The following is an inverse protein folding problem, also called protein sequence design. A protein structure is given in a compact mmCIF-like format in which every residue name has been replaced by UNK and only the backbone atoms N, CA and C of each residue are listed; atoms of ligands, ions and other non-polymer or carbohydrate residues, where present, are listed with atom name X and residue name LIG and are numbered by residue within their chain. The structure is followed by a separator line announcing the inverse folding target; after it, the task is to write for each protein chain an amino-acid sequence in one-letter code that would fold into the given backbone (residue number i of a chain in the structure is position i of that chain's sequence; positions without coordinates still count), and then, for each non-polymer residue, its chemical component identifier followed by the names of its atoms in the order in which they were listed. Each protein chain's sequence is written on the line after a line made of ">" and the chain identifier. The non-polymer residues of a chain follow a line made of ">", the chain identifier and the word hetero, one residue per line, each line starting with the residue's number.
data_IF_896692492070
#
_entry.id   IF_896692492070
#
_cell.length_a   1.000
_cell.length_b   1.000
_cell.length_c   1.000
_cell.angle_alpha   90.00
_cell.angle_beta   90.00
_cell.angle_gamma   90.00
#
_symmetry.space_group_name_H-M   'P 1'
#
loop_
_entity.id
_entity.type
_entity.pdbx_description
1 polymer ?
#
# COMPACT_ATOMS: atom_id res chain seq x y z
N UNK A 1 -20.42 -36.08 -30.51
CA UNK A 1 -18.97 -36.33 -29.86
C UNK A 1 -17.62 -35.09 -30.42
N UNK A 2 -18.08 -33.95 -30.96
CA UNK A 2 -17.53 -33.02 -31.67
C UNK A 2 -17.06 -31.76 -30.20
N UNK A 3 -18.11 -31.60 -29.26
CA UNK A 3 -18.05 -30.73 -28.86
C UNK A 3 -17.25 -30.99 -27.25
N UNK A 4 -17.10 -32.10 -27.03
CA UNK A 4 -16.40 -32.85 -25.53
C UNK A 4 -14.54 -32.58 -25.84
N UNK A 5 -13.79 -32.00 -26.87
CA UNK A 5 -13.01 -32.02 -27.26
C UNK A 5 -12.53 -30.21 -27.31
N UNK A 6 -13.32 -29.45 -27.26
CA UNK A 6 -13.15 -28.30 -26.91
C UNK A 6 -12.99 -27.27 -25.46
N UNK A 7 -13.74 -28.08 -24.73
CA UNK A 7 -13.89 -27.66 -23.42
C UNK A 7 -12.12 -28.18 -22.75
N UNK A 8 -12.08 -29.31 -23.00
CA UNK A 8 -10.52 -30.33 -22.52
C UNK A 8 -9.76 -29.00 -22.99
N UNK A 9 -9.64 -28.58 -24.32
CA UNK A 9 -8.52 -27.41 -24.55
C UNK A 9 -8.33 -25.62 -23.46
N UNK A 10 -9.42 -25.66 -23.60
CA UNK A 10 -9.60 -24.19 -22.70
C UNK A 10 -9.10 -24.23 -21.14
N UNK A 11 -10.02 -25.67 -20.57
CA UNK A 11 -9.13 -25.91 -19.22
C UNK A 11 -7.50 -26.45 -19.24
N UNK A 12 -6.66 -26.84 -20.24
CA UNK A 12 -5.07 -27.09 -20.13
C UNK A 12 -4.58 -25.54 -20.38
N UNK A 13 -5.00 -24.41 -20.62
CA UNK A 13 -4.45 -23.06 -20.74
C UNK A 13 -5.26 -22.85 -18.91
N UNK A 14 -5.92 -23.14 -18.33
CA UNK A 14 -6.09 -22.48 -16.81
C UNK A 14 -4.96 -23.28 -15.95
N UNK A 15 -4.63 -24.24 -16.14
CA UNK A 15 -3.96 -25.28 -15.41
C UNK A 15 -2.36 -24.87 -14.78
N UNK A 16 -1.75 -24.00 -16.03
CA UNK A 16 -0.50 -23.92 -15.97
C UNK A 16 0.08 -22.44 -14.70
N UNK A 17 -1.32 -21.86 -14.15
CA UNK A 17 -0.56 -20.69 -14.13
C UNK A 17 -0.45 -21.00 -12.41
N UNK A 18 -0.28 -22.19 -11.51
CA UNK A 18 -0.24 -22.42 -10.44
C UNK A 18 1.36 -23.32 -10.53
N UNK A 19 2.34 -22.41 -9.94
CA UNK A 19 3.60 -23.19 -8.93
C UNK A 19 4.79 -22.42 -9.99
N UNK A 20 5.17 -21.20 -9.29
CA UNK A 20 6.70 -21.08 -8.75
C UNK A 20 7.29 -19.84 -8.33
N UNK A 21 7.46 -19.63 -6.53
CA UNK A 21 8.23 -18.33 -6.47
C UNK A 21 9.37 -17.94 -6.77
N UNK A 22 9.47 -17.07 -8.06
CA UNK A 22 10.48 -16.71 -8.28
C UNK A 22 10.31 -15.03 -8.58
N UNK A 23 10.65 -13.95 -8.55
CA UNK A 23 10.21 -12.34 -9.17
C UNK A 23 10.59 -12.42 -10.35
N UNK A 24 9.71 -12.69 -11.21
CA UNK A 24 9.57 -12.85 -12.99
C UNK A 24 8.45 -11.65 -12.75
N UNK A 25 8.45 -10.91 -13.94
CA UNK A 25 7.62 -10.15 -14.24
C UNK A 25 6.31 -11.16 -15.22
N UNK A 26 5.12 -11.38 -14.28
CA UNK A 26 3.98 -11.92 -14.30
C UNK A 26 3.36 -11.22 -16.05
N UNK A 27 3.10 -12.08 -16.74
CA UNK A 27 2.58 -12.02 -18.34
C UNK A 27 2.55 -13.29 -18.85
N UNK A 28 1.12 -12.91 -20.12
CA UNK A 28 0.82 -13.96 -20.68
C UNK A 28 1.58 -13.99 -22.22
N UNK A 29 1.59 -15.16 -22.49
CA UNK A 29 2.75 -15.54 -23.58
C UNK A 29 1.38 -16.44 -24.76
N UNK A 30 1.93 -15.86 -25.92
CA UNK A 30 0.98 -16.51 -26.94
C UNK A 30 1.72 -17.44 -27.77
N UNK A 31 1.01 -18.62 -27.75
CA UNK A 31 1.61 -19.98 -28.79
C UNK A 31 1.04 -19.29 -29.95
N UNK A 32 1.72 -19.16 -31.27
CA UNK A 32 1.10 -19.48 -32.42
C UNK A 32 1.04 -20.97 -33.13
N UNK A 33 0.25 -20.97 -34.17
CA UNK A 33 0.32 -22.20 -34.73
C UNK A 33 1.42 -22.35 -35.72
N UNK A 34 2.39 -21.20 -35.90
CA UNK A 34 3.46 -21.72 -36.28
C UNK A 34 4.64 -22.16 -35.49
N UNK A 35 4.42 -22.17 -34.20
CA UNK A 35 5.18 -22.94 -33.51
C UNK A 35 5.98 -21.25 -32.70
N UNK A 36 6.00 -20.02 -33.43
CA UNK A 36 6.37 -19.11 -32.19
C UNK A 36 5.45 -18.55 -31.31
N UNK A 37 6.26 -17.81 -30.30
CA UNK A 37 6.08 -17.71 -29.07
C UNK A 37 6.31 -15.99 -28.89
N UNK A 38 4.70 -15.23 -28.45
CA UNK A 38 4.81 -13.77 -28.63
C UNK A 38 4.70 -13.48 -26.85
N UNK A 39 5.88 -12.84 -26.04
CA UNK A 39 5.20 -12.62 -24.54
C UNK A 39 5.17 -11.28 -24.58
N UNK A 40 3.89 -11.35 -23.28
CA UNK A 40 3.72 -9.94 -23.16
C UNK A 40 3.61 -9.78 -21.96
N UNK A 41 4.07 -8.77 -21.22
CA UNK A 41 3.67 -8.13 -19.63
C UNK A 41 2.68 -7.44 -19.42
N UNK A 42 2.23 -7.98 -18.01
CA UNK A 42 0.55 -7.27 -17.85
C UNK A 42 0.45 -6.02 -17.75
N UNK A 43 2.00 -5.08 -17.71
CA UNK A 43 1.83 -4.01 -17.97
C UNK A 43 1.53 -3.26 -19.13
N UNK A 44 1.62 -4.15 -19.93
CA UNK A 44 1.70 -3.51 -21.91
C UNK A 44 -0.04 -4.61 -22.13
N UNK A 45 -0.66 -4.73 -21.33
CA UNK A 45 -1.94 -5.49 -21.85
C UNK A 45 -3.06 -4.98 -20.63
N UNK A 46 -3.83 -4.09 -21.79
CA UNK A 46 -4.93 -3.40 -20.96
C UNK A 46 -6.10 -4.45 -20.99
N UNK A 47 -6.47 -5.21 -22.07
CA UNK A 47 -7.54 -6.50 -22.22
C UNK A 47 -7.37 -7.36 -22.99
N UNK A 48 -7.89 -8.57 -22.58
CA UNK A 48 -7.84 -9.83 -22.93
C UNK A 48 -9.16 -10.44 -23.55
N UNK A 49 -9.96 -10.37 -24.51
CA UNK A 49 -10.99 -10.30 -24.98
C UNK A 49 -11.03 -11.76 -25.98
N UNK A 50 -11.91 -12.46 -25.80
CA UNK A 50 -12.08 -14.19 -26.84
C UNK A 50 -13.29 -13.52 -27.48
N UNK A 51 -12.65 -13.81 -28.99
CA UNK A 51 -14.31 -13.77 -29.77
C UNK A 51 -14.34 -15.39 -30.50
N UNK A 52 -15.27 -15.52 -31.34
CA UNK A 52 -15.79 -16.55 -31.93
C UNK A 52 -14.95 -16.83 -33.32
N UNK A 53 -14.37 -17.90 -33.68
CA UNK A 53 -13.76 -18.15 -35.05
C UNK A 53 -14.29 -17.78 -35.86
N UNK A 54 -14.58 -17.20 -37.16
CA UNK A 54 -15.38 -16.62 -38.06
C UNK A 54 -16.00 -15.16 -38.18
N UNK A 55 -15.92 -14.74 -37.15
CA UNK A 55 -16.57 -12.83 -37.11
C UNK A 55 -15.17 -12.17 -37.19
N UNK A 56 -15.07 -10.80 -37.92
CA UNK A 56 -14.07 -10.34 -37.85
C UNK A 56 -14.77 -9.36 -36.77
N UNK A 57 -13.58 -9.11 -35.58
CA UNK A 57 -14.01 -7.86 -34.83
C UNK A 57 -14.62 -6.76 -35.51
N UNK A 58 -15.63 -6.31 -34.91
CA UNK A 58 -15.58 -4.46 -35.65
C UNK A 58 -15.00 -4.46 -34.47
N UNK A 59 -13.59 -3.87 -34.96
CA UNK A 59 -12.59 -2.79 -34.34
C UNK A 59 -13.79 -1.37 -33.70
N UNK A 60 -13.96 -1.37 -32.68
CA UNK A 60 -15.30 -0.38 -32.40
C UNK A 60 -14.18 1.32 -32.38
N UNK A 61 -15.11 1.67 -33.56
CA UNK A 61 -14.04 3.46 -33.74
C UNK A 61 -14.49 4.11 -32.72
N UNK A 62 -14.73 4.41 -31.33
CA UNK A 62 -13.80 4.54 -30.30
C UNK A 62 -12.92 3.84 -29.98
N UNK A 63 -11.98 4.56 -29.73
CA UNK A 63 -10.85 4.40 -28.50
C UNK A 63 -11.67 4.42 -27.74
N UNK A 64 -11.75 3.17 -27.09
CA UNK A 64 -12.12 3.12 -25.32
C UNK A 64 -11.06 3.26 -24.67
N UNK A 65 -10.25 4.42 -24.23
CA UNK A 65 -9.51 4.65 -23.66
C UNK A 65 -9.71 3.67 -22.69
N UNK A 66 -8.46 2.84 -22.44
CA UNK A 66 -8.67 1.71 -20.84
C UNK A 66 -9.03 2.94 -19.78
N UNK A 67 -9.88 2.59 -18.68
CA UNK A 67 -10.23 3.13 -17.21
C UNK A 67 -9.05 3.55 -17.25
N UNK A 68 -8.51 5.18 -16.74
CA UNK A 68 -7.12 5.56 -16.33
C UNK A 68 -6.65 5.04 -14.82
N UNK A 69 -5.72 4.11 -14.89
CA UNK A 69 -5.50 3.45 -13.61
C UNK A 69 -5.82 4.68 -12.62
N UNK A 70 -6.42 3.87 -11.38
CA UNK A 70 -7.44 4.71 -10.79
C UNK A 70 -6.47 5.85 -9.95
N UNK A 71 -6.76 6.95 -10.19
CA UNK A 71 -5.71 8.10 -10.03
C UNK A 71 -6.28 8.62 -8.68
N UNK A 72 -5.63 8.35 -7.99
CA UNK A 72 -5.57 8.62 -6.24
C UNK A 72 -5.21 10.31 -6.20
N UNK A 73 -5.71 11.16 -5.60
CA UNK A 73 -5.60 12.43 -5.69
C UNK A 73 -5.05 12.68 -4.73
N UNK A 74 -3.59 13.59 -5.44
CA UNK A 74 -2.58 14.11 -4.42
C UNK A 74 -3.11 15.62 -4.33
N UNK A 75 -2.86 16.21 -3.12
CA UNK A 75 -3.12 17.38 -2.32
C UNK A 75 -1.65 17.98 -2.14
N UNK A 76 -1.42 18.97 -3.27
CA UNK A 76 -0.36 20.19 -3.09
C UNK A 76 -0.29 20.81 -1.58
N UNK A 77 0.06 20.55 -0.72
CA UNK A 77 -0.03 21.72 0.76
C UNK A 77 1.09 22.52 0.94
N UNK A 78 2.06 22.65 -0.69
CA UNK A 78 2.80 24.11 -0.60
C UNK A 78 3.86 23.70 0.35
N UNK A 79 4.12 22.40 0.67
CA UNK A 79 5.40 22.00 1.44
C UNK A 79 6.73 22.41 1.10
N UNK A 80 8.07 22.70 1.04
CA UNK A 80 9.01 23.00 0.89
C UNK A 80 9.58 22.02 -0.01
N UNK A 81 8.99 20.54 0.71
CA UNK A 81 10.02 19.51 -0.50
C UNK A 81 9.25 19.42 -1.92
N UNK A 82 8.13 20.07 -2.42
CA UNK A 82 7.07 19.89 -3.20
C UNK A 82 6.41 18.94 -3.07
N UNK A 83 6.40 17.90 -1.75
CA UNK A 83 6.00 16.60 -1.84
C UNK A 83 4.55 16.83 -1.49
N UNK A 84 3.76 16.16 -2.56
CA UNK A 84 1.82 16.11 -2.42
C UNK A 84 1.58 14.91 -1.35
N UNK A 85 0.44 15.35 -0.76
CA UNK A 85 -0.03 14.34 0.00
C UNK A 85 -1.54 13.87 -0.31
N UNK A 86 -1.64 12.29 0.02
CA UNK A 86 -2.98 11.73 -0.71
C UNK A 86 -4.20 12.44 -0.05
N UNK A 87 -5.29 12.24 -0.47
CA UNK A 87 -6.26 13.04 0.49
C UNK A 87 -7.19 12.34 1.24
N UNK A 88 -7.02 10.82 1.36
CA UNK A 88 -7.34 10.25 2.26
C UNK A 88 -6.22 8.54 2.22
N UNK A 89 -6.59 7.72 3.35
CA UNK A 89 -5.58 6.62 3.54
C UNK A 89 -6.02 5.66 2.21
N UNK A 90 -4.71 5.09 2.15
CA UNK A 90 -4.52 3.52 1.44
C UNK A 90 -5.94 2.53 1.74
N UNK A 91 -6.22 1.85 0.83
CA UNK A 91 -7.75 1.35 1.04
C UNK A 91 -8.74 2.05 1.58
N UNK A 92 -9.07 3.53 1.71
CA UNK A 92 -10.22 4.42 1.82
C UNK A 92 -10.67 5.11 0.27
N UNK A 93 -11.85 5.31 0.41
CA UNK A 93 -12.73 6.63 -0.94
C UNK A 93 -12.74 7.78 -0.56
N UNK A 94 -12.68 8.03 0.15
CA UNK A 94 -13.09 9.46 1.01
C UNK A 94 -12.13 9.44 2.03
N UNK A 95 -11.66 11.17 2.45
CA UNK A 95 -10.45 11.25 3.39
C UNK A 95 -11.30 10.81 5.14
N UNK A 96 -12.76 11.06 5.49
CA UNK A 96 -13.22 10.62 6.63
C UNK A 96 -12.56 8.74 7.32
N UNK A 97 -12.39 8.43 6.36
CA UNK A 97 -12.74 6.81 6.01
C UNK A 97 -11.40 6.72 6.43
N UNK A 98 -11.33 5.37 7.66
CA UNK A 98 -10.15 5.15 8.38
C UNK A 98 -8.98 4.23 7.13
N UNK A 99 -9.27 3.88 6.58
CA UNK A 99 -9.23 2.79 5.06
C UNK A 99 -8.62 1.70 5.74
N UNK A 100 -7.33 0.51 5.13
CA UNK A 100 -7.02 -0.54 5.85
C UNK A 100 -5.81 -0.26 7.04
N UNK A 101 -5.55 -1.47 7.46
CA UNK A 101 -4.83 -1.32 8.35
C UNK A 101 -3.60 -2.28 8.16
N UNK A 102 -2.30 -2.02 8.66
CA UNK A 102 -1.01 -2.66 7.68
C UNK A 102 0.22 -2.63 8.84
N UNK A 103 0.70 -3.81 9.28
CA UNK A 103 2.10 -4.26 10.14
C UNK A 103 2.93 -3.58 9.17
N UNK A 104 3.77 -3.03 10.11
CA UNK A 104 4.75 -2.53 9.12
C UNK A 104 6.27 -2.84 8.26
N UNK A 105 5.67 -2.93 7.11
CA UNK A 105 6.37 -3.52 6.31
C UNK A 105 5.89 -4.84 5.47
N UNK A 106 4.23 -4.80 5.70
CA UNK A 106 3.40 -5.50 5.36
C UNK A 106 2.28 -4.79 4.31
N UNK A 107 1.97 -5.56 2.90
CA UNK A 107 0.82 -4.80 1.99
C UNK A 107 -0.25 -5.44 2.07
N UNK A 108 -0.60 -6.54 2.93
CA UNK A 108 -1.96 -7.13 3.15
C UNK A 108 -2.53 -7.00 4.18
N UNK A 109 -3.55 -6.70 4.56
CA UNK A 109 -4.31 -6.70 5.90
C UNK A 109 -4.32 -8.46 7.15
N UNK A 110 -3.48 -8.15 8.27
CA UNK A 110 -3.59 -9.44 8.68
C UNK A 110 -5.01 -9.46 9.61
N UNK A 111 -5.26 -10.39 10.09
CA UNK A 111 -6.48 -10.99 10.77
C UNK A 111 -6.26 -11.30 12.08
N UNK A 112 -5.09 -11.02 12.64
CA UNK A 112 -4.60 -10.89 14.23
C UNK A 112 -3.21 -10.17 13.88
N UNK A 113 -2.68 -9.21 14.50
CA UNK A 113 -1.51 -8.18 14.65
C UNK A 113 -1.06 -8.72 15.73
N UNK A 114 -0.17 -10.10 15.40
CA UNK A 114 0.88 -9.74 16.91
C UNK A 114 2.39 -10.67 16.39
N UNK A 115 3.09 -10.49 16.88
CA UNK A 115 4.45 -11.47 16.88
C UNK A 115 4.36 -13.04 16.09
N UNK A 116 3.62 -13.74 16.13
CA UNK A 116 3.39 -14.66 15.61
C UNK A 116 2.56 -14.94 14.09
N UNK A 117 2.50 -13.77 13.59
CA UNK A 117 1.73 -13.36 12.64
C UNK A 117 2.48 -12.37 11.61
N UNK A 118 3.40 -11.43 12.06
CA UNK A 118 4.30 -10.57 11.60
C UNK A 118 5.13 -11.07 10.46
N UNK A 119 5.60 -11.07 9.13
CA UNK A 119 6.18 -11.64 8.73
C UNK A 119 7.24 -11.64 8.43
N UNK A 120 7.78 -10.45 8.69
CA UNK A 120 9.42 -10.17 9.16
C UNK A 120 9.71 -9.99 10.22
N UNK A 121 9.60 -11.50 11.11
CA UNK A 121 9.94 -11.99 12.19
C UNK A 121 9.90 -13.94 12.50
N UNK A 122 11.00 -14.20 13.17
CA UNK A 122 10.66 -15.57 13.31
C UNK A 122 9.80 -15.76 14.44
N UNK A 123 8.53 -14.90 15.29
CA UNK A 123 7.58 -14.97 15.68
C UNK A 123 7.94 -14.30 17.08
N UNK A 124 8.84 -13.61 17.20
CA UNK A 124 9.33 -12.60 18.13
C UNK A 124 10.31 -11.32 17.79
N UNK A 125 10.05 -10.35 18.58
CA UNK A 125 10.99 -8.85 18.80
C UNK A 125 12.39 -9.40 18.61
N UNK A 126 12.96 -10.71 18.96
CA UNK A 126 13.97 -11.30 19.19
C UNK A 126 14.87 -11.96 17.91
N UNK A 127 13.85 -11.99 16.56
CA UNK A 127 13.87 -12.88 15.61
C UNK A 127 13.72 -11.83 14.48
N UNK A 128 14.15 -11.14 13.86
CA UNK A 128 13.77 -10.07 13.32
C UNK A 128 14.58 -10.91 11.82
N UNK A 129 14.18 -10.95 10.92
CA UNK A 129 14.52 -11.24 9.74
C UNK A 129 14.61 -10.21 8.22
N UNK A 130 14.37 -9.26 8.51
CA UNK A 130 14.49 -7.91 7.46
C UNK A 130 14.29 -6.62 8.57
N UNK A 131 15.07 -5.48 8.17
CA UNK A 131 15.06 -4.00 8.65
C UNK A 131 15.44 -4.62 9.80
N UNK A 132 16.94 -5.26 9.85
CA UNK A 132 17.82 -4.99 11.99
C UNK A 132 19.16 -4.68 11.49
N UNK A 133 19.37 -3.76 12.82
CA UNK A 133 20.86 -3.22 12.56
C UNK A 133 21.72 -3.66 13.68
N UNK A 134 20.59 -4.88 14.90
CA UNK A 134 21.19 -5.24 15.71
C UNK A 134 21.35 -6.94 16.14
N UNK A 135 22.20 -7.40 16.20
CA UNK A 135 22.39 -9.10 16.04
C UNK A 135 21.38 -9.17 17.39
N UNK A 136 21.22 -8.74 18.72
CA UNK A 136 20.38 -9.96 19.53
C UNK A 136 18.59 -9.41 19.42
N UNK A 137 18.66 -8.69 18.30
CA UNK A 137 17.26 -8.35 17.64
C UNK A 137 17.01 -9.66 16.33
N UNK A 138 18.31 -9.97 15.94
CA UNK A 138 17.69 -11.05 14.96
C UNK A 138 18.59 -9.98 13.70
N UNK A 139 18.40 -11.19 12.16
CA UNK A 139 19.68 -10.90 11.30
C UNK A 139 19.87 -9.71 10.64
N UNK A 140 20.87 -9.08 10.69
CA UNK A 140 21.04 -7.89 10.69
C UNK A 140 21.51 -7.31 8.95
N UNK A 141 20.30 -6.47 8.58
CA UNK A 141 20.71 -5.71 6.74
C UNK A 141 20.88 -4.67 6.83
N UNK A 142 21.24 -3.60 7.89
CA UNK A 142 21.16 -2.46 8.18
C UNK A 142 20.05 -1.74 7.56
N UNK A 143 19.02 -2.04 6.64
CA UNK A 143 17.87 -1.22 6.04
C UNK A 143 17.53 -0.44 7.07
N UNK A 144 17.42 0.73 7.13
CA UNK A 144 16.22 1.52 8.03
C UNK A 144 15.51 2.18 7.12
N UNK A 145 14.75 2.13 6.09
CA UNK A 145 13.83 2.51 5.32
C UNK A 145 13.37 1.04 4.30
N UNK A 146 11.66 1.29 4.45
CA UNK A 146 11.40 -0.28 3.49
C UNK A 146 11.60 -0.01 1.73
N UNK A 147 11.70 -1.28 1.40
CA UNK A 147 12.22 -1.47 0.17
C UNK A 147 10.54 -1.29 -0.63
N UNK A 148 10.84 -1.13 -1.55
CA UNK A 148 9.55 -0.77 -2.63
C UNK A 148 8.53 -1.75 -2.08
N UNK A 149 8.79 -3.42 -2.32
CA UNK A 149 8.37 -4.52 -2.24
C UNK A 149 7.26 -4.57 -0.56
N UNK A 150 7.76 -3.97 0.09
CA UNK A 150 7.30 -3.99 1.57
C UNK A 150 6.81 -2.14 1.74
N UNK A 151 6.51 -1.52 1.00
CA UNK A 151 5.77 -0.05 1.21
C UNK A 151 4.08 -0.58 0.58
N UNK A 152 3.58 -0.49 1.55
CA UNK A 152 1.93 -0.45 1.06
C UNK A 152 1.54 0.46 -0.35
N UNK A 153 2.01 1.74 0.05
CA UNK A 153 1.40 2.66 -1.20
C UNK A 153 1.88 2.16 -2.23
N UNK A 154 3.23 1.95 -2.03
CA UNK A 154 3.81 1.41 -3.81
C UNK A 154 3.61 0.30 -4.17
N UNK A 155 2.86 -0.79 -3.38
CA UNK A 155 2.48 -2.17 -3.67
C UNK A 155 0.95 -1.69 -4.68
N UNK A 156 0.47 -1.08 -3.96
CA UNK A 156 -0.95 -0.74 -3.83
C UNK A 156 -1.66 -0.20 -5.00
N UNK A 157 -0.64 1.10 -5.22
CA UNK A 157 -1.25 2.29 -5.94
C UNK A 157 -0.26 2.42 -6.94
N UNK A 158 1.40 1.89 -6.90
CA UNK A 158 1.79 1.99 -8.22
C UNK A 158 2.39 3.49 -8.30
N UNK A 159 3.03 3.81 -9.39
CA UNK A 159 3.43 4.40 -10.04
C UNK A 159 4.82 5.20 -8.90
N UNK A 160 4.35 6.55 -8.50
CA UNK A 160 5.66 7.32 -7.62
C UNK A 160 4.83 7.40 -6.15
N UNK A 161 3.23 6.98 -5.93
CA UNK A 161 3.09 6.79 -4.86
C UNK A 161 3.70 5.33 -3.97
N UNK A 162 3.99 6.25 -2.40
CA UNK A 162 4.92 5.56 -1.35
C UNK A 162 4.64 5.93 -0.15
N UNK A 163 4.82 5.18 1.21
CA UNK A 163 5.16 5.96 2.09
C UNK A 163 6.05 7.04 2.53
N UNK A 164 5.08 7.75 3.28
CA UNK A 164 6.04 8.83 3.95
C UNK A 164 6.78 8.06 4.65
N UNK A 165 8.56 9.23 4.72
CA UNK A 165 9.54 9.01 5.59
C UNK A 165 8.95 9.39 6.88
N UNK A 166 9.76 9.34 8.19
CA UNK A 166 9.65 10.24 9.38
C UNK A 166 10.23 11.53 9.00
N UNK A 167 10.81 11.81 8.83
CA UNK A 167 11.54 13.57 8.04
C UNK A 167 10.22 14.39 7.45
N UNK A 168 9.41 13.36 6.43
CA UNK A 168 8.61 13.93 5.62
C UNK A 168 7.13 14.54 6.06
N UNK A 169 7.26 13.45 7.60
CA UNK A 169 5.70 13.79 8.67
C UNK A 169 6.46 14.70 9.14
N UNK A 170 7.51 14.99 9.49
CA UNK A 170 7.80 16.11 10.52
C UNK A 170 7.90 17.32 9.99
N UNK A 171 8.33 17.21 8.55
CA UNK A 171 7.64 18.27 7.62
C UNK A 171 6.87 18.70 7.36
N UNK A 172 5.53 17.76 7.56
CA UNK A 172 4.17 17.72 7.30
C UNK A 172 3.64 18.71 8.79
N UNK A 173 4.31 18.19 9.68
CA UNK A 173 4.04 18.61 11.06
C UNK A 173 4.72 19.98 11.08
N UNK A 174 5.64 20.10 10.63
CA UNK A 174 6.29 21.91 11.38
C UNK A 174 5.61 22.63 10.05
N UNK A 175 5.22 22.39 9.36
CA UNK A 175 4.84 23.47 8.00
C UNK A 175 3.49 23.41 8.38
N UNK A 176 2.68 22.84 8.70
CA UNK A 176 1.14 22.83 8.53
C UNK A 176 0.36 23.60 9.55
N UNK A 177 -1.13 23.93 9.84
CA UNK A 177 -1.46 24.50 10.76
C UNK A 177 -2.51 22.95 11.04
N UNK A 178 -2.63 22.42 12.37
CA UNK A 178 -3.32 21.41 12.74
C UNK A 178 -4.50 21.90 13.80
N UNK A 179 -5.75 21.45 13.34
CA UNK A 179 -6.85 21.96 13.68
C UNK A 179 -7.98 20.28 14.04
N UNK A 180 -8.27 20.14 15.49
CA UNK A 180 -8.68 18.87 15.80
C UNK A 180 -10.26 19.25 15.75
N UNK A 181 -11.22 18.43 14.89
CA UNK A 181 -12.11 18.71 13.82
C UNK A 181 -13.29 17.21 13.95
N UNK A 182 -14.17 17.37 13.38
CA UNK A 182 -15.16 16.22 12.77
C UNK A 182 -15.18 16.54 11.36
N UNK A 183 -15.07 15.29 10.69
CA UNK A 183 -15.54 15.35 9.27
C UNK A 183 -16.50 14.39 8.96
N UNK A 184 -17.80 14.77 8.73
CA UNK A 184 -18.67 13.42 8.26
C UNK A 184 -18.93 13.09 9.80
N UNK A 185 -18.55 13.31 10.75
CA UNK A 185 -18.72 12.20 12.25
C UNK A 185 -17.73 11.78 12.70
N UNK A 186 -16.47 11.29 12.22
CA UNK A 186 -15.61 11.21 12.67
C UNK A 186 -14.57 12.38 12.68
N UNK A 187 -14.00 12.14 14.13
CA UNK A 187 -12.76 12.68 14.93
C UNK A 187 -11.42 12.91 14.17
N UNK A 188 -10.62 13.75 14.19
CA UNK A 188 -9.53 13.65 13.73
C UNK A 188 -8.89 15.31 13.61
N UNK A 189 -7.62 15.08 12.71
CA UNK A 189 -7.07 16.62 11.92
C UNK A 189 -7.58 16.75 10.88
N UNK A 190 -7.65 18.34 10.66
CA UNK A 190 -7.54 19.16 9.55
C UNK A 190 -6.25 19.49 9.69
N UNK A 191 -5.14 19.11 8.32
CA UNK A 191 -3.93 19.24 8.37
C UNK A 191 -3.66 20.80 7.14
N UNK A 192 -3.26 22.08 7.27
CA UNK A 192 -3.71 22.97 6.02
C UNK A 192 -2.46 23.10 6.02
N UNK A 193 -1.95 23.38 4.53
CA UNK A 193 -0.50 23.81 4.33
C UNK A 193 -0.49 25.31 4.10
N UNK A 194 0.42 25.55 3.93
CA UNK A 194 1.08 26.66 3.68
C UNK A 194 0.36 27.79 2.37
N UNK A 195 -0.42 26.86 1.28
CA UNK A 195 -0.51 27.56 0.55
C UNK A 195 -2.19 27.26 0.61
N UNK A 196 -2.99 26.99 1.36
CA UNK A 196 -4.15 26.93 2.40
C UNK A 196 -4.85 25.69 1.75
N UNK A 197 -4.09 24.96 0.64
CA UNK A 197 -4.77 23.32 1.24
C UNK A 197 -4.39 22.84 2.16
N UNK A 198 -5.95 21.72 2.24
CA UNK A 198 -5.81 20.65 3.46
C UNK A 198 -6.02 19.08 2.86
N UNK A 199 -5.54 18.76 3.88
CA UNK A 199 -5.99 17.13 4.46
C UNK A 199 -6.27 16.68 5.02
N UNK A 200 -7.74 15.57 5.45
CA UNK A 200 -7.76 14.95 6.99
C UNK A 200 -7.28 13.78 7.03
N UNK A 201 -6.69 14.11 8.34
CA UNK A 201 -6.16 12.53 8.99
C UNK A 201 -7.41 12.32 9.95
N UNK A 202 -7.89 11.09 9.52
CA UNK A 202 -9.01 10.59 11.35
C UNK A 202 -8.19 10.15 11.94
N UNK A 203 -8.93 10.07 13.16
CA UNK A 203 -8.45 9.43 14.68
C UNK A 203 -8.58 7.48 14.24
N UNK A 204 -7.87 7.19 13.48
CA UNK A 204 -8.18 5.78 13.24
C UNK A 204 -8.14 5.07 14.35
N UNK A 205 -7.08 5.26 15.12
CA UNK A 205 -6.27 4.12 16.32
C UNK A 205 -5.54 3.58 15.66
N UNK A 206 -5.13 2.19 16.00
CA UNK A 206 -4.10 0.71 15.58
C UNK A 206 -5.13 -0.31 16.08
N UNK A 207 -4.54 -1.42 14.96
CA UNK A 207 -5.12 -2.72 15.46
C UNK A 207 -3.89 -3.48 16.41
N UNK A 208 -4.39 -4.40 17.34
CA UNK A 208 -3.69 -5.63 18.06
C UNK A 208 -4.31 -6.54 18.34
N UNK A 209 -3.64 -7.93 18.20
CA UNK A 209 -4.50 -8.86 18.14
C UNK A 209 -5.84 -8.79 16.76
N UNK A 210 -7.16 -8.75 17.08
CA UNK A 210 -8.29 -9.01 16.68
C UNK A 210 -8.63 -7.53 16.48
N UNK A 211 -8.47 -6.91 17.50
CA UNK A 211 -9.39 -5.41 17.80
C UNK A 211 -8.53 -4.59 17.43
N UNK A 212 -9.33 -3.09 17.73
CA UNK A 212 -8.84 -2.02 17.16
C UNK A 212 -8.87 -0.98 18.18
N UNK A 213 -7.89 -0.66 18.36
CA UNK A 213 -7.92 0.41 19.58
C UNK A 213 -7.57 1.94 19.57
N UNK A 214 -8.33 2.46 20.16
CA UNK A 214 -8.12 4.14 20.44
C UNK A 214 -8.90 4.88 19.41
N UNK A 215 -9.85 4.15 18.66
CA UNK A 215 -10.61 4.28 17.01
C UNK A 215 -11.58 6.09 18.10
N UNK A 216 -11.21 6.81 17.06
CA UNK A 216 -11.97 8.04 17.47
C UNK A 216 -11.26 8.83 18.58
N UNK A 217 -10.11 8.79 19.19
CA UNK A 217 -9.56 9.19 20.07
C UNK A 217 -7.84 9.62 19.22
N UNK A 218 -7.35 8.47 19.03
CA UNK A 218 -6.05 8.91 18.31
C UNK A 218 -5.94 8.08 16.86
N UNK A 219 -5.18 8.86 16.29
CA UNK A 219 -4.45 8.65 14.95
C UNK A 219 -2.62 8.36 15.17
N UNK A 220 -2.84 6.77 14.17
CA UNK A 220 -1.32 6.28 13.94
C UNK A 220 -1.30 6.21 12.84
N UNK A 221 -0.38 6.64 12.44
CA UNK A 221 -0.10 6.83 10.88
C UNK A 221 1.70 5.97 10.30
N UNK A 222 1.79 5.46 10.28
CA UNK A 222 3.00 4.54 9.65
C UNK A 222 3.86 5.28 8.85
N UNK A 223 4.75 5.71 9.12
CA UNK A 223 6.09 6.09 8.32
C UNK A 223 7.06 4.81 7.67
N UNK A 224 7.73 4.93 6.57
CA UNK A 224 8.53 3.68 6.10
C UNK A 224 9.62 3.76 6.69
N UNK A 225 9.83 4.54 7.91
CA UNK A 225 11.39 4.73 8.75
C UNK A 225 11.19 3.57 10.10
N UNK A 226 12.44 2.94 9.83
CA UNK A 226 12.74 2.08 11.05
C UNK A 226 13.15 3.07 11.99
N UNK A 227 12.53 2.65 13.35
CA UNK A 227 13.54 3.18 14.54
C UNK A 227 14.35 2.29 14.69
N UNK A 228 15.57 2.90 14.84
CA UNK A 228 17.20 2.39 14.95
C UNK A 228 17.53 2.15 16.05
N UNK A 229 16.75 2.46 17.25
CA UNK A 229 17.33 1.72 18.46
C UNK A 229 17.15 0.64 18.88
N UNK A 230 15.71 0.42 18.50
CA UNK A 230 14.82 -0.69 18.82
C UNK A 230 14.58 -1.05 17.35
N UNK A 231 15.25 -2.33 16.75
CA UNK A 231 14.50 -2.42 15.68
C UNK A 231 13.44 -3.46 14.99
N UNK A 232 12.99 -3.74 16.22
CA UNK A 232 11.42 -4.34 16.43
C UNK A 232 10.48 -2.77 16.35
N UNK A 233 10.89 -2.01 16.05
CA UNK A 233 9.87 -0.67 16.32
C UNK A 233 10.10 0.23 15.27
N UNK A 234 8.89 0.81 14.48
CA UNK A 234 9.10 1.80 13.28
C UNK A 234 8.96 3.16 13.98
N UNK A 235 8.95 4.16 13.01
CA UNK A 235 8.10 5.64 13.52
C UNK A 235 6.72 5.28 12.93
N UNK A 236 5.85 5.86 13.52
CA UNK A 236 4.49 6.77 13.11
C UNK A 236 4.70 7.97 13.70
N UNK A 237 3.31 9.06 12.78
CA UNK A 237 3.38 9.69 13.39
C UNK A 237 2.10 9.36 14.17
N UNK A 238 1.63 10.57 15.83
CA UNK A 238 0.81 10.06 16.68
C UNK A 238 0.33 10.94 16.90
N UNK A 239 -1.39 11.63 16.70
CA UNK A 239 -1.82 12.51 17.13
C UNK A 239 -3.38 12.43 17.99
N UNK A 240 -3.75 13.22 18.49
CA UNK A 240 -4.82 13.11 19.69
C UNK A 240 -5.14 15.05 19.81
N UNK A 241 -6.35 15.11 20.05
CA UNK A 241 -6.56 16.82 20.66
C UNK A 241 -5.81 17.12 21.71
N UNK A 242 -5.06 18.31 20.70
CA UNK A 242 -4.15 19.38 21.38
C UNK A 242 -2.85 18.81 20.93
N UNK A 243 -2.53 17.62 20.42
CA UNK A 243 -1.19 17.10 20.18
C UNK A 243 -1.22 16.27 18.74
N UNK A 244 -0.15 16.77 18.33
CA UNK A 244 0.69 15.83 16.94
C UNK A 244 1.87 15.45 17.40
N UNK A 245 2.61 14.04 17.34
CA UNK A 245 4.19 14.18 17.82
C UNK A 245 4.45 12.77 16.63
N UNK A 246 5.48 12.14 16.79
CA UNK A 246 5.75 10.86 16.35
C UNK A 246 6.23 9.99 17.85
N UNK A 247 5.64 8.58 17.18
CA UNK A 247 6.24 7.41 18.46
C UNK A 247 6.90 6.41 17.91
N UNK A 248 7.45 5.79 18.57
CA UNK A 248 7.90 4.49 17.84
C UNK A 248 7.12 3.46 18.54
N UNK A 249 6.94 2.42 17.54
CA UNK A 249 5.87 1.52 17.56
C UNK A 249 5.98 -0.05 16.88
N UNK A 250 5.63 -1.34 17.98
CA UNK A 250 6.06 -2.62 17.54
C UNK A 250 5.13 -2.37 16.13
N UNK A 251 5.96 -3.15 15.21
CA UNK A 251 5.76 -3.26 13.91
C UNK A 251 5.07 -4.29 13.43
N UNK A 252 4.42 -5.45 14.78
CA UNK A 252 3.21 -6.06 14.06
C UNK A 252 2.13 -5.00 14.23
N UNK A 253 1.91 -3.91 15.26
CA UNK A 253 1.13 -3.01 15.11
C UNK A 253 0.05 -2.68 13.27
N UNK A 254 -1.24 -3.04 13.89
CA UNK A 254 -1.70 -2.42 12.07
C UNK A 254 -2.15 -0.78 12.58
N UNK A 255 -1.67 -0.27 11.84
CA UNK A 255 -2.22 0.93 11.53
C UNK A 255 -2.18 1.26 9.89
N UNK A 256 -2.86 2.66 10.03
CA UNK A 256 -3.42 2.88 8.66
C UNK A 256 -2.02 4.01 7.88
N UNK A 257 -1.92 3.92 6.62
CA UNK A 257 -1.05 4.29 5.91
C UNK A 257 -2.02 6.11 5.23
N UNK A 258 -1.28 7.23 5.00
CA UNK A 258 -1.58 8.21 4.61
C UNK A 258 -0.04 8.52 3.58
N UNK A 259 -0.48 7.82 1.92
CA UNK A 259 0.77 8.10 1.12
C UNK A 259 0.88 9.40 1.09
N UNK A 260 2.00 9.41 0.33
CA UNK A 260 2.78 10.71 -0.85
C UNK A 260 3.37 10.36 -1.79
N UNK A 261 3.27 11.63 -2.69
CA UNK A 261 3.66 11.16 -4.13
C UNK A 261 4.85 12.70 -4.57
N UNK A 262 5.43 12.63 -5.42
CA UNK A 262 6.34 13.69 -6.28
C UNK A 262 5.24 14.42 -7.20
#
# INVERSE_FOLDING_TARGET
>A
MKHFNLLCRLMLLCIICSFSLSAMSQGVAIYKKDGTMVKYSYEKIDSIVTYNYGETPEVPDSIVTPPSAPQYEAVDLGLPSGLKWAAYNVGATAPEEFGCYYAWGETEEQSNYDWSTYIHCGGSNSTMTKYCNKTNFGTVDDKAVLDAEDDVARVKWGGDWRMPTKEEQDELRDNCTWEWTTLNGVAGYRVTGPNGNSIFLPAAGYRVGKDISEKGKNGYYWSSSLFATLCYNAYALRFYDGTNTWSSRLRYYGQPVRAVSK
#
